data_IF_949903410374
#
_entry.id   IF_949903410374
#
_cell.length_a   1.000
_cell.length_b   1.000
_cell.length_c   1.000
_cell.angle_alpha   90.00
_cell.angle_beta   90.00
_cell.angle_gamma   90.00
#
_symmetry.space_group_name_H-M   'P 1'
#
loop_
_entity.id
_entity.type
_entity.pdbx_description
1 polymer ?
#
# COMPACT_ATOMS: atom_id res chain seq x y z
N UNK A 1 7.63 -3.70 -6.48
CA UNK A 1 8.06 -2.30 -5.75
C UNK A 1 9.49 -2.49 -5.08
N UNK A 2 10.61 -1.66 -5.57
CA UNK A 2 11.62 -2.15 -4.37
C UNK A 2 11.16 -1.67 -3.28
N UNK A 3 11.92 -2.12 -2.24
CA UNK A 3 11.85 -1.72 -0.90
C UNK A 3 12.22 -0.42 -0.72
N UNK A 4 13.04 0.27 -1.35
CA UNK A 4 13.82 1.61 -1.50
C UNK A 4 12.21 2.59 -1.59
N UNK A 5 11.01 1.93 -2.60
CA UNK A 5 9.89 3.00 -3.03
C UNK A 5 9.07 3.00 -1.29
N UNK A 6 8.97 1.73 -0.78
CA UNK A 6 8.19 1.74 0.56
C UNK A 6 8.78 2.50 1.46
N UNK A 7 10.08 2.12 1.76
CA UNK A 7 10.51 3.64 2.50
C UNK A 7 11.01 5.08 2.28
N UNK A 8 10.90 5.47 1.05
CA UNK A 8 10.21 6.58 0.66
C UNK A 8 9.11 7.30 1.10
N UNK A 9 7.91 6.11 1.07
CA UNK A 9 6.53 6.17 0.98
C UNK A 9 6.60 6.68 3.17
N UNK A 10 7.40 5.88 3.57
CA UNK A 10 7.28 6.32 5.08
C UNK A 10 7.99 7.36 5.78
N UNK A 11 8.88 7.73 4.77
CA UNK A 11 9.57 9.10 4.82
C UNK A 11 8.81 10.20 4.59
N UNK A 12 7.88 9.87 3.32
CA UNK A 12 7.14 10.94 2.90
C UNK A 12 5.65 11.26 4.03
N UNK A 13 4.90 9.81 4.09
CA UNK A 13 3.66 9.95 5.41
C UNK A 13 4.15 10.09 6.88
N UNK A 14 5.23 9.84 7.34
CA UNK A 14 5.76 9.67 8.62
C UNK A 14 4.81 11.19 9.31
N UNK A 15 5.65 12.44 8.46
CA UNK A 15 5.02 13.85 8.66
C UNK A 15 3.70 13.63 9.23
N UNK A 16 2.75 14.51 9.88
CA UNK A 16 1.00 14.48 9.69
C UNK A 16 0.89 15.65 9.11
N UNK A 17 1.63 16.60 8.83
CA UNK A 17 1.50 17.67 8.04
C UNK A 17 1.32 17.18 6.79
N UNK A 18 2.22 16.57 5.91
CA UNK A 18 2.28 15.88 4.55
C UNK A 18 0.71 15.37 4.49
N UNK A 19 0.40 14.42 5.37
CA UNK A 19 -0.72 13.55 5.22
C UNK A 19 -1.79 14.74 4.66
N UNK A 20 -1.71 15.67 5.83
CA UNK A 20 -2.33 16.71 5.71
C UNK A 20 -3.06 17.44 4.91
N UNK A 21 -1.76 17.90 4.10
CA UNK A 21 -1.52 18.52 2.87
C UNK A 21 -2.03 17.42 1.60
N UNK A 22 -1.73 16.47 2.03
CA UNK A 22 -1.96 15.19 0.73
C UNK A 22 -3.74 14.91 0.75
N UNK A 23 -4.38 15.08 1.90
CA UNK A 23 -5.85 15.01 2.22
C UNK A 23 -6.74 16.22 1.69
N UNK A 24 -6.10 17.63 1.55
CA UNK A 24 -6.57 18.72 0.76
C UNK A 24 -6.49 18.58 -0.45
N UNK A 25 -5.36 18.32 -1.09
CA UNK A 25 -4.71 18.41 -2.51
C UNK A 25 -5.88 17.15 -3.38
N UNK A 26 -5.49 16.14 -2.71
CA UNK A 26 -6.81 15.08 -3.03
C UNK A 26 -7.99 15.82 -3.42
N UNK A 27 -8.77 16.46 -2.91
CA UNK A 27 -10.03 17.17 -3.47
C UNK A 27 -10.10 18.18 -4.52
N UNK A 28 -9.22 19.58 -4.42
CA UNK A 28 -8.92 20.59 -4.92
C UNK A 28 -7.33 21.34 -5.50
N UNK A 29 -7.04 21.76 -6.12
CA UNK A 29 -6.04 22.59 -6.31
C UNK A 29 -5.55 23.80 -5.26
N UNK A 30 -4.84 23.40 -4.45
CA UNK A 30 -4.68 24.74 -4.07
C UNK A 30 -3.27 25.44 -3.05
N UNK A 31 -3.02 27.02 -3.37
CA UNK A 31 -2.02 26.96 -3.09
C UNK A 31 -1.45 27.41 -2.03
N UNK A 32 -0.27 27.61 -1.36
CA UNK A 32 0.47 27.87 -0.22
C UNK A 32 -0.16 28.40 1.08
N UNK A 33 -1.10 29.86 1.00
CA UNK A 33 -1.38 30.45 1.80
C UNK A 33 -3.05 29.67 1.96
N UNK A 34 -3.84 28.72 1.27
CA UNK A 34 -5.18 28.19 1.52
C UNK A 34 -4.95 26.76 2.37
N UNK A 35 -3.60 26.77 2.43
CA UNK A 35 -3.21 25.30 3.01
C UNK A 35 -2.68 25.48 4.63
N UNK A 36 -1.89 26.38 4.59
CA UNK A 36 -1.60 27.17 5.74
C UNK A 36 -2.70 27.82 6.58
N UNK A 37 -4.03 28.09 5.94
CA UNK A 37 -5.18 28.01 6.93
C UNK A 37 -6.21 26.89 6.99
N UNK A 38 -5.97 26.40 6.60
CA UNK A 38 -7.04 24.77 6.68
C UNK A 38 -6.23 23.67 7.58
N UNK A 39 -4.38 24.08 7.67
CA UNK A 39 -3.64 22.98 8.70
C UNK A 39 -3.39 23.31 9.68
N UNK A 40 -3.19 24.89 9.87
CA UNK A 40 -2.93 25.64 11.33
C UNK A 40 -1.21 25.70 11.27
N UNK A 41 -1.25 25.89 10.28
CA UNK A 41 0.64 26.04 9.93
C UNK A 41 1.37 27.10 9.07
N UNK A 42 2.54 27.95 8.97
CA UNK A 42 2.98 28.80 8.94
C UNK A 42 3.26 28.64 7.23
N UNK A 43 2.98 29.79 6.53
CA UNK A 43 2.91 29.27 4.86
C UNK A 43 4.28 29.14 4.47
N UNK A 44 5.45 29.10 5.56
CA UNK A 44 6.44 28.98 4.93
C UNK A 44 6.75 27.29 5.21
N UNK A 45 6.56 26.54 6.04
CA UNK A 45 6.12 24.97 6.29
C UNK A 45 5.26 24.55 5.57
N UNK A 46 4.68 25.14 5.02
CA UNK A 46 3.56 24.25 3.77
C UNK A 46 4.51 24.58 2.57
N UNK A 47 5.29 25.64 2.06
CA UNK A 47 6.38 25.60 0.94
C UNK A 47 7.06 24.29 1.10
N UNK A 48 7.74 24.04 2.39
CA UNK A 48 8.74 23.11 2.68
C UNK A 48 8.28 21.68 2.27
N UNK A 49 7.28 21.67 2.87
CA UNK A 49 6.48 20.10 2.82
C UNK A 49 5.83 19.82 1.29
N UNK A 50 5.59 21.08 0.78
CA UNK A 50 4.98 20.78 -0.77
C UNK A 50 6.45 20.33 -1.64
N UNK A 51 7.38 21.56 -1.33
CA UNK A 51 8.91 20.87 -1.66
C UNK A 51 8.92 19.40 -2.07
N UNK A 52 9.27 18.94 -0.81
CA UNK A 52 9.24 17.57 -0.69
C UNK A 52 8.22 16.82 -1.33
N UNK A 53 7.19 16.87 -1.12
CA UNK A 53 6.28 15.91 -1.96
C UNK A 53 6.13 16.05 -3.55
N UNK A 54 6.64 16.99 -3.78
CA UNK A 54 6.96 17.73 -5.45
C UNK A 54 8.30 17.26 -5.87
N UNK A 55 9.16 16.86 -5.13
CA UNK A 55 10.83 16.50 -5.49
C UNK A 55 10.23 14.79 -5.54
N UNK A 56 9.82 14.18 -4.61
CA UNK A 56 9.08 13.15 -5.02
C UNK A 56 7.77 12.35 -5.75
N UNK A 57 7.38 13.66 -6.47
CA UNK A 57 6.14 13.49 -7.49
C UNK A 57 5.02 12.86 -6.72
N UNK A 58 4.38 12.77 -5.38
CA UNK A 58 3.37 12.85 -4.61
C UNK A 58 2.33 14.10 -5.51
N UNK A 59 3.17 14.96 -5.30
CA UNK A 59 2.79 16.37 -6.04
C UNK A 59 3.12 16.81 -7.00
N UNK A 60 1.90 17.57 -8.07
CA UNK A 60 2.75 18.27 -9.15
C UNK A 60 2.20 19.66 -8.69
N UNK A 61 2.90 21.11 -9.47
CA UNK A 61 3.00 22.60 -9.38
C UNK A 61 2.47 23.33 -10.64
N UNK A 62 1.40 24.02 -11.02
CA UNK A 62 1.45 24.44 -11.76
C UNK A 62 1.10 26.19 -11.47
N UNK A 63 1.62 26.84 -12.47
CA UNK A 63 1.56 28.36 -12.38
C UNK A 63 -0.12 28.86 -12.84
N UNK A 64 -0.90 29.35 -12.16
CA UNK A 64 -2.41 29.92 -12.03
C UNK A 64 -2.48 31.79 -11.89
N UNK A 65 -2.95 32.48 -13.60
CA UNK A 65 -3.55 33.80 -13.28
C UNK A 65 -3.95 34.03 -12.05
N UNK A 66 -3.88 35.09 -11.77
CA UNK A 66 -4.26 35.22 -10.09
C UNK A 66 -4.89 36.68 -11.10
N UNK A 67 -6.34 37.33 -10.54
CA UNK A 67 -7.47 38.35 -11.03
C UNK A 67 -7.06 39.58 -10.15
N UNK A 68 -5.68 39.46 -9.34
CA UNK A 68 -4.96 40.27 -8.59
C UNK A 68 -3.25 40.20 -8.39
N UNK A 69 -2.38 40.98 -8.68
CA UNK A 69 -0.92 40.52 -8.96
C UNK A 69 -0.49 39.43 -9.40
N UNK A 70 0.67 38.92 -9.15
CA UNK A 70 1.41 38.16 -9.99
C UNK A 70 0.65 36.69 -9.68
N UNK A 71 0.98 35.54 -11.07
CA UNK A 71 0.56 34.32 -11.20
C UNK A 71 1.03 33.81 -9.68
N UNK A 72 -0.03 32.77 -9.47
CA UNK A 72 -0.19 31.82 -7.98
C UNK A 72 0.11 30.33 -9.11
N UNK A 73 1.40 30.07 -7.69
CA UNK A 73 1.62 28.93 -7.97
C UNK A 73 0.28 27.77 -7.20
N UNK A 74 -0.27 26.44 -7.59
CA UNK A 74 -1.74 26.15 -7.16
C UNK A 74 -0.42 24.66 -7.07
N UNK A 75 -1.25 23.64 -6.28
CA UNK A 75 -0.05 22.37 -6.00
C UNK A 75 -1.99 21.18 -6.22
N UNK A 76 -1.48 20.20 -6.95
CA UNK A 76 -2.00 18.77 -7.13
C UNK A 76 -1.71 17.77 -6.18
N UNK A 77 -2.49 16.65 -5.78
CA UNK A 77 -1.80 15.43 -5.90
C UNK A 77 -1.11 14.67 -7.28
N UNK A 78 -0.49 13.93 -7.67
CA UNK A 78 -0.09 13.40 -8.84
C UNK A 78 -0.02 11.92 -9.32
N UNK A 79 0.37 11.15 -8.28
CA UNK A 79 -0.10 9.49 -8.73
C UNK A 79 -0.81 8.99 -7.38
N UNK A 80 -1.36 7.80 -7.67
CA UNK A 80 -2.20 7.07 -7.34
C UNK A 80 -0.98 6.02 -6.51
N UNK A 81 -1.55 5.78 -4.50
CA UNK A 81 -0.72 5.11 -4.19
C UNK A 81 -1.76 4.18 -3.34
N UNK A 82 -1.15 2.88 -2.98
CA UNK A 82 -1.62 2.11 -1.82
C UNK A 82 -0.71 1.52 -1.06
N UNK A 83 -0.39 1.44 -0.03
CA UNK A 83 0.23 0.76 0.87
C UNK A 83 -0.78 -0.16 2.04
N UNK A 84 -0.11 -1.34 2.42
CA UNK A 84 -1.13 -2.19 2.89
C UNK A 84 0.22 -2.87 3.77
N UNK A 85 -0.21 -2.66 5.22
CA UNK A 85 1.00 -3.68 6.38
C UNK A 85 0.15 -3.77 7.20
N UNK A 86 0.42 -5.31 6.93
CA UNK A 86 0.02 -5.91 8.50
C UNK A 86 1.13 -6.47 9.56
N UNK A 87 0.62 -6.13 10.98
CA UNK A 87 1.58 -6.65 11.96
C UNK A 87 1.19 -7.38 12.50
N UNK A 88 1.65 -8.81 13.30
CA UNK A 88 0.96 -9.31 14.26
C UNK A 88 2.40 -9.87 15.20
N UNK A 89 2.29 -10.83 16.55
CA UNK A 89 3.06 -11.59 17.27
C UNK A 89 3.55 -12.55 16.23
N UNK A 90 3.00 -13.37 15.05
CA UNK A 90 3.68 -14.21 14.31
C UNK A 90 4.07 -13.89 12.44
N UNK A 91 3.26 -12.18 12.61
CA UNK A 91 2.69 -11.94 10.48
C UNK A 91 3.82 -10.40 10.81
N UNK A 92 4.20 -10.51 9.88
CA UNK A 92 4.60 -9.04 9.18
C UNK A 92 4.89 -9.00 7.71
N UNK A 93 3.79 -8.69 6.45
CA UNK A 93 3.93 -8.27 5.44
C UNK A 93 3.48 -6.76 5.36
N UNK A 94 4.22 -6.61 4.13
CA UNK A 94 3.95 -5.51 3.51
C UNK A 94 3.80 -5.09 1.77
N UNK A 95 2.89 -4.55 1.15
CA UNK A 95 2.79 -4.57 -0.07
C UNK A 95 2.58 -2.79 -0.47
N UNK A 96 3.63 -2.41 -1.49
CA UNK A 96 3.19 -0.76 -2.06
C UNK A 96 2.59 -1.00 -3.34
N UNK A 97 1.23 -0.42 -3.90
CA UNK A 97 1.25 -0.27 -5.14
C UNK A 97 0.81 0.85 -5.79
N UNK A 98 1.32 1.38 -6.74
CA UNK A 98 1.04 2.50 -7.95
C UNK A 98 0.22 2.31 -9.23
N UNK A 99 -0.11 3.58 -9.77
CA UNK A 99 -0.51 3.38 -11.16
C UNK A 99 -1.83 2.47 -11.29
N UNK A 100 -2.52 2.39 -10.18
CA UNK A 100 -3.64 1.44 -10.60
C UNK A 100 -4.47 1.59 -12.11
N UNK A 101 -3.93 0.09 -12.91
CA UNK A 101 -4.67 0.51 -14.00
C UNK A 101 -5.71 -0.20 -14.29
N UNK A 102 -6.68 0.82 -14.50
CA UNK A 102 -8.26 0.30 -14.80
C UNK A 102 -8.25 -0.88 -16.16
N UNK A 103 -7.43 -0.89 -16.70
CA UNK A 103 -7.25 -2.02 -18.20
C UNK A 103 -7.73 -3.53 -17.67
N UNK A 104 -7.00 -3.67 -16.56
CA UNK A 104 -6.91 -5.25 -15.75
C UNK A 104 -7.92 -5.67 -14.93
N UNK A 105 -9.22 -4.82 -15.11
CA UNK A 105 -10.35 -4.44 -13.75
C UNK A 105 -11.12 -5.91 -14.97
N UNK A 106 -11.78 -6.82 -14.07
CA UNK A 106 -12.85 -7.60 -13.92
C UNK A 106 -13.86 -7.07 -14.85
N UNK A 107 -14.28 -8.41 -15.87
CA UNK A 107 -16.34 -7.77 -16.60
C UNK A 107 -16.92 -8.07 -15.43
N UNK A 108 -17.24 -7.78 -14.04
CA UNK A 108 -17.78 -7.50 -13.12
C UNK A 108 -18.14 -6.05 -12.67
N UNK A 109 -16.34 -5.61 -12.55
CA UNK A 109 -16.27 -4.49 -12.44
C UNK A 109 -15.87 -3.29 -13.42
N UNK A 110 -15.95 -3.69 -14.50
CA UNK A 110 -16.16 -3.27 -15.91
C UNK A 110 -17.34 -2.20 -16.28
N UNK A 111 -18.44 -2.95 -15.24
CA UNK A 111 -19.69 -2.00 -15.04
C UNK A 111 -19.60 -0.50 -14.50
N UNK A 112 -18.71 -0.50 -13.65
CA UNK A 112 -18.54 0.80 -13.21
C UNK A 112 -18.40 1.45 -13.83
N UNK A 113 -17.34 1.41 -14.99
CA UNK A 113 -17.07 2.27 -16.09
C UNK A 113 -17.84 2.92 -17.08
N UNK A 114 -19.19 1.58 -17.08
CA UNK A 114 -20.27 2.09 -18.26
C UNK A 114 -21.19 3.27 -17.48
N UNK A 115 -21.36 2.91 -16.02
CA UNK A 115 -21.95 3.59 -15.35
C UNK A 115 -21.77 5.17 -15.26
N UNK A 116 -20.30 5.57 -14.76
CA UNK A 116 -19.30 6.67 -14.75
C UNK A 116 -19.55 7.42 -16.37
N UNK A 117 -19.60 6.41 -17.36
CA UNK A 117 -19.61 7.53 -18.82
C UNK A 117 -21.13 7.74 -19.12
N UNK A 118 -22.27 6.90 -18.45
CA UNK A 118 -23.38 7.18 -19.07
C UNK A 118 -23.95 8.76 -18.29
N UNK A 119 -23.71 8.83 -16.64
CA UNK A 119 -23.87 9.57 -15.96
C UNK A 119 -23.30 11.07 -16.38
N UNK A 120 -22.31 11.11 -17.61
CA UNK A 120 -21.89 12.45 -18.30
C UNK A 120 -23.31 13.12 -19.28
N UNK A 121 -24.06 12.22 -19.86
CA UNK A 121 -25.19 12.60 -20.09
C UNK A 121 -26.55 12.91 -19.44
N UNK A 122 -25.98 13.36 -18.31
CA UNK A 122 -27.56 13.20 -17.23
C UNK A 122 -27.22 14.92 -16.92
N UNK A 123 -28.21 15.49 -16.49
CA UNK A 123 -28.14 16.51 -15.89
C UNK A 123 -27.17 16.62 -14.28
N UNK A 124 -26.98 17.90 -13.41
CA UNK A 124 -25.89 18.03 -12.48
C UNK A 124 -26.37 17.10 -11.42
N UNK A 125 -27.78 16.94 -11.16
CA UNK A 125 -28.63 16.69 -10.32
C UNK A 125 -28.79 14.89 -10.51
N UNK A 126 -29.07 14.68 -11.54
CA UNK A 126 -29.10 12.79 -11.58
C UNK A 126 -27.85 12.90 -11.92
N UNK A 127 -26.43 13.12 -12.27
CA UNK A 127 -25.33 12.87 -12.74
C UNK A 127 -24.70 12.66 -11.06
N UNK A 128 -25.06 13.38 -10.41
CA UNK A 128 -24.77 13.18 -8.93
C UNK A 128 -25.02 11.87 -8.10
N UNK A 129 -26.70 12.24 -8.30
CA UNK A 129 -27.13 11.01 -7.34
C UNK A 129 -26.77 9.37 -8.10
N UNK A 130 -26.58 9.51 -9.71
CA UNK A 130 -25.76 8.37 -9.88
C UNK A 130 -24.54 7.98 -9.71
N UNK A 131 -23.71 9.02 -9.49
CA UNK A 131 -22.38 8.97 -9.00
C UNK A 131 -22.20 8.46 -7.31
N UNK A 132 -23.27 9.13 -6.63
CA UNK A 132 -23.20 8.51 -5.17
C UNK A 132 -23.44 7.31 -5.08
N UNK A 133 -24.69 6.78 -5.99
CA UNK A 133 -24.99 4.89 -5.32
C UNK A 133 -23.82 4.77 -6.23
N UNK A 134 -23.13 4.49 -7.40
CA UNK A 134 -22.00 4.02 -7.74
C UNK A 134 -20.96 3.95 -6.65
N UNK A 135 -20.55 4.95 -5.87
CA UNK A 135 -19.30 5.72 -4.97
C UNK A 135 -19.76 4.04 -3.94
N UNK A 136 -21.57 4.55 -3.24
CA UNK A 136 -21.56 3.56 -2.23
C UNK A 136 -21.32 2.03 -2.17
N UNK A 137 -22.02 1.35 -3.50
CA UNK A 137 -21.56 0.53 -3.97
C UNK A 137 -19.77 -0.39 -3.98
N UNK A 138 -19.07 0.71 -4.69
CA UNK A 138 -17.85 0.58 -4.19
C UNK A 138 -17.23 0.65 -2.55
N UNK A 139 -18.02 1.47 -2.08
CA UNK A 139 -17.23 1.48 -0.81
C UNK A 139 -17.41 0.20 -0.15
N UNK A 140 -18.95 -0.46 -0.72
CA UNK A 140 -19.59 -1.94 0.40
C UNK A 140 -18.60 -2.96 0.15
N UNK A 141 -18.23 -2.72 -1.39
CA UNK A 141 -17.29 -4.16 -2.17
C UNK A 141 -16.12 -3.76 -1.19
N UNK A 142 -15.60 -3.08 -0.96
CA UNK A 142 -13.97 -2.40 -0.63
C UNK A 142 -14.08 -3.12 1.16
N UNK A 143 -15.27 -2.34 1.78
CA UNK A 143 -15.06 -3.08 2.71
C UNK A 143 -15.28 -4.53 3.00
N UNK A 144 -16.49 -5.46 2.67
CA UNK A 144 -16.57 -6.86 2.33
C UNK A 144 -15.11 -7.36 2.24
N UNK A 145 -14.15 -6.88 1.04
CA UNK A 145 -12.91 -7.63 0.88
C UNK A 145 -12.21 -7.60 1.46
N UNK A 146 -11.92 -5.96 2.54
CA UNK A 146 -11.19 -6.15 3.35
C UNK A 146 -11.65 -6.70 4.63
N UNK A 147 -12.83 -6.64 5.03
CA UNK A 147 -13.76 -7.98 6.09
C UNK A 147 -13.18 -9.45 5.61
N UNK A 148 -13.46 -9.72 5.05
CA UNK A 148 -12.56 -11.05 4.50
C UNK A 148 -11.38 -11.57 4.86
N UNK A 149 -10.30 -10.60 3.80
CA UNK A 149 -8.83 -10.06 4.29
C UNK A 149 -8.49 -10.68 5.99
N UNK A 150 -9.58 -9.49 6.67
CA UNK A 150 -9.05 -9.49 8.31
C UNK A 150 -9.02 -10.93 8.75
N UNK A 151 -10.20 -11.57 8.36
CA UNK A 151 -10.39 -12.65 8.98
C UNK A 151 -9.85 -14.09 8.34
N UNK A 152 -8.92 -13.76 6.97
CA UNK A 152 -7.86 -14.75 6.74
C UNK A 152 -7.00 -14.32 7.41
N UNK A 153 -6.50 -13.05 7.66
CA UNK A 153 -5.32 -12.90 8.93
C UNK A 153 -5.32 -13.20 10.04
N UNK A 154 -6.12 -13.14 10.88
CA UNK A 154 -6.59 -14.44 11.90
C UNK A 154 -6.10 -15.49 12.18
N UNK A 155 -6.63 -16.32 10.96
CA UNK A 155 -6.79 -17.44 10.54
C UNK A 155 -4.81 -17.78 10.82
N UNK A 156 -4.30 -16.96 9.69
CA UNK A 156 -2.60 -16.99 9.50
C UNK A 156 -2.21 -16.63 10.59
N UNK A 157 -2.48 -16.07 11.40
CA UNK A 157 -2.14 -15.63 13.07
C UNK A 157 -1.90 -16.95 13.79
N UNK A 158 -3.42 -17.82 13.74
CA UNK A 158 -3.25 -19.24 14.10
C UNK A 158 -2.25 -20.30 13.58
N UNK A 159 -2.59 -19.95 12.65
CA UNK A 159 -1.84 -21.58 11.67
C UNK A 159 0.02 -20.96 12.14
N UNK A 160 0.40 -19.42 12.21
CA UNK A 160 1.55 -19.30 12.24
C UNK A 160 2.06 -19.23 13.51
N UNK A 161 1.23 -18.83 14.67
CA UNK A 161 1.44 -19.70 16.19
C UNK A 161 1.38 -21.08 16.54
N UNK A 162 0.84 -21.83 15.54
CA UNK A 162 1.13 -22.87 15.65
C UNK A 162 2.40 -23.95 15.09
N UNK A 163 2.69 -23.01 14.01
CA UNK A 163 4.03 -23.61 13.49
C UNK A 163 5.19 -23.20 14.18
N UNK A 164 5.08 -21.85 14.38
CA UNK A 164 5.83 -21.58 15.74
C UNK A 164 6.10 -23.22 17.32
N UNK A 165 5.13 -23.10 17.63
CA UNK A 165 5.34 -24.08 18.76
C UNK A 165 5.56 -25.57 18.30
N UNK A 166 5.21 -25.62 16.89
CA UNK A 166 5.67 -27.09 16.84
C UNK A 166 7.27 -26.86 16.24
N UNK A 167 7.54 -26.14 15.68
CA UNK A 167 8.87 -25.67 15.73
C UNK A 167 10.01 -26.33 16.83
N UNK A 168 9.60 -25.00 18.26
CA UNK A 168 9.85 -25.10 19.34
C UNK A 168 9.71 -26.52 20.02
N UNK A 169 9.11 -27.12 19.82
CA UNK A 169 8.51 -28.84 20.09
C UNK A 169 9.82 -29.70 19.86
N UNK A 170 10.34 -28.86 18.34
CA UNK A 170 11.12 -30.28 17.48
C UNK A 170 12.95 -30.13 17.41
N UNK A 171 12.72 -28.65 18.80
CA UNK A 171 14.40 -28.08 18.76
C UNK A 171 14.72 -27.26 17.85
N UNK A 172 14.17 -26.54 16.65
CA UNK A 172 14.30 -26.50 15.66
C UNK A 172 15.65 -24.88 15.87
N UNK A 173 16.77 -25.22 15.25
CA UNK A 173 17.61 -23.92 15.09
C UNK A 173 16.72 -22.70 14.58
N UNK A 174 17.78 -21.25 14.83
CA UNK A 174 16.88 -20.46 14.52
C UNK A 174 17.21 -20.32 12.88
N UNK A 175 18.36 -20.85 12.26
CA UNK A 175 18.47 -21.16 10.35
C UNK A 175 17.01 -22.14 10.34
N UNK A 176 17.10 -23.09 10.99
CA UNK A 176 16.15 -24.12 10.32
C UNK A 176 14.53 -23.35 10.62
N UNK A 177 14.05 -22.84 11.58
CA UNK A 177 13.05 -22.04 11.66
C UNK A 177 13.12 -20.91 10.56
N UNK A 178 13.96 -20.55 9.86
CA UNK A 178 13.39 -19.30 9.14
C UNK A 178 13.53 -20.21 7.79
N UNK A 179 14.23 -20.96 7.51
CA UNK A 179 14.07 -22.02 5.98
C UNK A 179 12.91 -22.43 5.81
N UNK A 180 11.89 -23.27 6.99
CA UNK A 180 10.96 -23.61 7.27
C UNK A 180 9.77 -22.81 7.43
N UNK A 181 9.69 -21.25 7.68
CA UNK A 181 8.92 -20.13 7.39
C UNK A 181 9.10 -19.82 6.08
N UNK A 182 10.00 -19.37 5.29
CA UNK A 182 10.24 -19.27 3.79
C UNK A 182 9.42 -20.55 2.90
N UNK A 183 9.61 -21.95 2.96
CA UNK A 183 8.94 -22.83 2.37
C UNK A 183 7.50 -22.69 2.71
N UNK A 184 7.23 -22.70 3.67
CA UNK A 184 5.60 -22.64 4.12
C UNK A 184 4.90 -21.27 3.43
N UNK A 185 5.57 -20.22 3.08
CA UNK A 185 5.42 -19.20 2.35
C UNK A 185 5.43 -19.16 0.89
N UNK A 186 6.12 -19.65 0.30
CA UNK A 186 7.18 -20.32 -1.13
C UNK A 186 7.03 -21.16 -1.36
N UNK A 187 5.42 -22.30 -2.21
CA UNK A 187 5.25 -23.53 -2.28
C UNK A 187 6.71 -23.49 -3.18
N UNK A 188 6.45 -22.69 -4.37
CA UNK A 188 7.70 -23.26 -5.69
C UNK A 188 9.34 -22.42 -5.17
N UNK A 189 9.50 -22.77 -3.84
CA UNK A 189 10.83 -22.29 -3.53
C UNK A 189 12.29 -23.29 -3.79
N UNK A 190 13.16 -22.14 -4.45
CA UNK A 190 14.53 -22.63 -4.96
C UNK A 190 15.38 -22.66 -4.08
N UNK A 191 16.59 -23.48 -3.80
CA UNK A 191 18.19 -23.77 -2.95
C UNK A 191 17.91 -21.57 -2.95
N UNK A 192 18.50 -21.64 -4.49
CA UNK A 192 19.21 -20.28 -4.75
C UNK A 192 18.03 -19.30 -4.07
N UNK A 193 16.78 -18.71 -4.28
CA UNK A 193 16.08 -17.62 -3.92
C UNK A 193 15.79 -17.91 -2.20
N UNK A 194 15.90 -19.27 -1.80
CA UNK A 194 15.83 -19.25 0.10
C UNK A 194 17.00 -19.17 0.45
N UNK A 195 18.43 -18.95 -0.28
CA UNK A 195 19.90 -18.31 -0.15
C UNK A 195 19.67 -17.35 0.10
N UNK A 196 19.16 -16.54 -1.10
CA UNK A 196 18.83 -15.01 -1.14
C UNK A 196 18.56 -14.32 0.02
N UNK A 197 17.48 -14.92 -0.24
CA UNK A 197 15.86 -14.39 1.04
C UNK A 197 16.58 -14.38 2.22
N UNK A 198 17.27 -15.43 2.77
CA UNK A 198 17.79 -15.86 4.26
C UNK A 198 19.11 -15.50 4.79
N UNK A 199 19.96 -14.83 3.89
CA UNK A 199 21.47 -13.98 3.91
C UNK A 199 22.41 -15.34 3.92
N UNK A 200 21.67 -16.52 3.57
CA UNK A 200 22.97 -17.80 3.47
C UNK A 200 23.49 -18.42 2.13
N UNK A 201 24.52 -19.30 2.21
CA UNK A 201 24.89 -20.01 1.14
C UNK A 201 24.10 -20.59 1.16
N UNK A 202 24.01 -21.31 -0.40
CA UNK A 202 23.12 -22.64 -1.12
C UNK A 202 23.55 -23.63 -0.27
N UNK A 203 24.89 -24.10 0.11
CA UNK A 203 25.77 -25.28 0.55
C UNK A 203 24.64 -25.32 2.24
N UNK A 204 24.96 -24.23 3.41
CA UNK A 204 24.34 -24.00 4.23
C UNK A 204 22.74 -24.40 4.08
N UNK A 205 21.75 -23.61 3.44
CA UNK A 205 20.23 -23.89 2.93
C UNK A 205 20.30 -25.68 2.64
N UNK A 206 21.10 -26.30 2.14
CA UNK A 206 21.32 -27.66 1.46
C UNK A 206 21.37 -28.96 3.09
N UNK A 207 22.03 -27.92 3.30
CA UNK A 207 22.86 -29.28 4.98
C UNK A 207 21.11 -28.59 6.04
N UNK A 208 20.99 -27.49 5.75
CA UNK A 208 19.78 -27.35 7.05
C UNK A 208 18.39 -27.91 6.35
N UNK A 209 18.32 -27.60 5.24
CA UNK A 209 17.26 -28.93 4.46
C UNK A 209 17.36 -30.33 4.82
N UNK A 210 18.31 -31.01 4.24
CA UNK A 210 18.46 -32.45 4.55
C UNK A 210 18.03 -32.71 5.95
N UNK A 211 18.60 -32.22 6.95
CA UNK A 211 18.40 -31.78 9.09
C UNK A 211 16.82 -31.91 8.90
N UNK A 212 16.21 -31.18 8.32
CA UNK A 212 14.88 -31.43 8.19
C UNK A 212 14.24 -32.49 7.81
N UNK A 213 14.75 -32.73 6.64
CA UNK A 213 13.84 -33.96 5.86
C UNK A 213 14.26 -35.00 6.58
N UNK A 214 15.22 -35.03 7.49
CA UNK A 214 15.54 -36.93 7.99
C UNK A 214 14.92 -36.55 9.40
N UNK A 215 14.22 -35.09 10.10
CA UNK A 215 13.57 -34.90 11.05
C UNK A 215 11.73 -35.33 10.62
N UNK A 216 11.44 -35.42 8.90
CA UNK A 216 10.05 -35.24 8.72
C UNK A 216 9.52 -33.98 8.94
N UNK A 217 10.34 -33.53 9.20
CA UNK A 217 9.75 -32.04 9.20
C UNK A 217 9.17 -30.30 7.96
N UNK A 218 10.32 -31.66 6.79
CA UNK A 218 9.77 -30.81 5.51
C UNK A 218 9.94 -32.18 4.12
N UNK A 219 9.21 -32.14 3.23
CA UNK A 219 9.66 -33.17 2.01
C UNK A 219 10.78 -32.87 1.23
#
# INVERSE_FOLDING_TARGET
>A
MSFDEVDELFYLLENPTRRRILKLLSVERLYPLQLSKEIDVTQQAVVKHLRILEDHGLVKSRDEPSRRGPNRRVYKASRDVSLHIDIGPSTYKQKAETDFDVSDLSDQNRRVLDAIAESEKMDSRGRMDLLSRVSEDLRHSIDEVESERRSLMALMGELNRKIISTTQEADCTYHERRLLHHILHNRDYTIEGAAASLGLREAEVRIILESLQHRGLTQ
#
